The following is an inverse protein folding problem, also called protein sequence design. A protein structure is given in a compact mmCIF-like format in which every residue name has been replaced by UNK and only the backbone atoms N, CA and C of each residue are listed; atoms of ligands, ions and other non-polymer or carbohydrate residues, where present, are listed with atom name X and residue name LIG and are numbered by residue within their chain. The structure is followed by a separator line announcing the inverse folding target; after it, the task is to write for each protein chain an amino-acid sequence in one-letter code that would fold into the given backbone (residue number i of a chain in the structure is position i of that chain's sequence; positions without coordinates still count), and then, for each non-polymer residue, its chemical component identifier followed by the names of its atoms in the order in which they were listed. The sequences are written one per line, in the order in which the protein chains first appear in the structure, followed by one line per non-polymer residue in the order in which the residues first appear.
data_IF_930734610478
#
_entry.id   IF_930734610478
#
_cell.length_a   1.000
_cell.length_b   1.000
_cell.length_c   1.000
_cell.angle_alpha   90.00
_cell.angle_beta   90.00
_cell.angle_gamma   90.00
#
_symmetry.space_group_name_H-M   'P 1'
#
loop_
_entity.id
_entity.type
_entity.pdbx_description
1 polymer ?
#
# COMPACT_ATOMS: atom_id res chain seq x y z
N UNK A 1 -4.25 14.13 -6.80
CA UNK A 1 -3.94 13.76 -8.01
C UNK A 1 -4.56 12.67 -8.96
N UNK A 2 -4.77 12.59 -10.03
CA UNK A 2 -5.24 11.31 -10.57
C UNK A 2 -4.39 10.35 -12.14
N UNK A 3 -4.03 8.97 -11.39
CA UNK A 3 -3.32 8.53 -12.68
C UNK A 3 -4.31 7.81 -13.20
N UNK A 4 -4.19 7.64 -14.37
CA UNK A 4 -5.16 6.90 -15.62
C UNK A 4 -4.02 6.09 -16.52
N UNK A 5 -2.95 6.24 -16.31
CA UNK A 5 -1.80 5.63 -17.03
C UNK A 5 -0.91 4.76 -16.53
N UNK A 6 0.30 3.96 -17.15
CA UNK A 6 1.04 3.56 -16.86
C UNK A 6 2.20 4.45 -16.16
N UNK A 7 2.17 3.94 -14.64
CA UNK A 7 3.68 4.83 -14.25
C UNK A 7 4.61 3.36 -14.13
N UNK A 8 5.95 3.34 -14.59
CA UNK A 8 6.99 2.52 -14.47
C UNK A 8 8.10 3.47 -13.25
N UNK A 9 8.76 2.89 -12.46
CA UNK A 9 10.10 4.18 -11.78
C UNK A 9 10.70 2.98 -11.17
N UNK A 10 11.85 3.41 -11.56
CA UNK A 10 12.71 3.05 -10.15
C UNK A 10 12.96 3.41 -8.34
N UNK A 11 12.56 4.13 -8.81
CA UNK A 11 11.84 4.89 -7.15
C UNK A 11 10.62 4.96 -6.30
N UNK A 12 9.99 5.72 -5.78
CA UNK A 12 8.74 5.60 -5.28
C UNK A 12 7.86 6.03 -7.01
N UNK A 13 6.37 5.29 -7.04
CA UNK A 13 5.58 5.54 -8.42
C UNK A 13 4.86 6.43 -7.91
N UNK A 14 4.00 6.54 -7.01
CA UNK A 14 2.99 7.74 -6.25
C UNK A 14 3.84 8.49 -5.08
N UNK A 15 4.01 9.85 -5.05
CA UNK A 15 4.16 10.44 -3.73
C UNK A 15 3.12 11.45 -3.48
N UNK A 16 2.58 10.67 -2.03
CA UNK A 16 1.72 12.22 -1.52
C UNK A 16 2.39 12.60 -0.45
N UNK A 17 2.74 13.61 -0.31
CA UNK A 17 3.44 14.11 1.31
C UNK A 17 2.98 15.41 1.21
N UNK A 18 2.95 15.59 2.73
CA UNK A 18 2.38 17.31 3.83
C UNK A 18 1.88 17.70 3.34
N UNK A 19 0.34 17.09 3.22
CA UNK A 19 -0.99 18.01 3.18
C UNK A 19 -2.20 17.60 3.69
N UNK A 20 -2.75 18.36 3.29
CA UNK A 20 -4.15 17.96 4.23
C UNK A 20 -5.48 18.33 3.11
N UNK A 21 -6.48 17.72 3.67
CA UNK A 21 -7.73 17.72 2.68
C UNK A 21 -7.36 17.54 1.28
N UNK A 22 -7.21 16.18 0.80
CA UNK A 22 -6.26 16.18 -0.47
C UNK A 22 -6.60 14.52 -0.86
N UNK A 23 -6.53 14.38 -1.99
CA UNK A 23 -7.22 13.22 -2.97
C UNK A 23 -6.41 12.66 -3.56
N UNK A 24 -5.54 11.41 -3.61
CA UNK A 24 -5.04 10.99 -4.44
C UNK A 24 -5.74 9.30 -5.25
N UNK A 25 -5.99 9.45 -6.38
CA UNK A 25 -6.67 8.34 -6.79
C UNK A 25 -5.61 7.50 -8.17
N UNK A 26 -5.93 6.46 -7.61
CA UNK A 26 -5.10 5.43 -8.71
C UNK A 26 -5.86 4.46 -9.51
N UNK A 27 -6.01 5.00 -10.80
CA UNK A 27 -7.24 4.03 -11.70
C UNK A 27 -6.31 2.98 -12.90
N UNK A 28 -4.93 3.81 -13.11
CA UNK A 28 -3.82 2.87 -13.56
C UNK A 28 -2.83 1.96 -13.25
N UNK A 29 -1.61 1.63 -14.23
CA UNK A 29 -0.83 0.84 -13.40
C UNK A 29 0.00 1.56 -12.94
N UNK A 30 0.78 1.24 -12.00
CA UNK A 30 2.23 1.64 -11.30
C UNK A 30 3.12 0.84 -11.08
N UNK A 31 4.38 0.55 -11.32
CA UNK A 31 4.99 -0.34 -11.14
C UNK A 31 6.77 0.08 -10.80
N UNK A 32 7.08 -0.71 -9.50
CA UNK A 32 8.18 -0.14 -9.15
C UNK A 32 9.08 -1.22 -8.77
N UNK A 33 10.48 -0.80 -9.16
CA UNK A 33 11.51 -1.99 -9.23
C UNK A 33 12.86 -2.13 -7.83
N UNK A 34 12.42 -0.62 -8.08
CA UNK A 34 13.60 -0.39 -6.78
C UNK A 34 13.60 -0.66 -4.92
N UNK A 35 14.99 -0.95 -4.66
CA UNK A 35 14.72 -1.82 -2.96
C UNK A 35 14.09 -0.34 -2.36
N UNK A 36 13.34 -0.88 -1.18
CA UNK A 36 12.85 0.25 0.02
C UNK A 36 11.97 1.53 -1.07
N UNK A 37 11.40 0.85 -2.41
CA UNK A 37 10.32 2.04 -2.74
C UNK A 37 9.16 1.80 -3.18
N UNK A 38 8.32 2.27 -3.06
CA UNK A 38 6.65 2.31 -2.53
C UNK A 38 5.82 2.22 -3.87
N UNK A 39 5.14 1.93 -4.49
CA UNK A 39 3.96 2.36 -5.75
C UNK A 39 3.62 3.17 -5.08
N UNK A 40 2.57 3.11 -4.17
CA UNK A 40 2.32 4.54 -3.37
C UNK A 40 2.88 4.78 -2.36
N UNK A 41 3.56 6.04 -1.84
CA UNK A 41 4.15 6.53 -0.87
C UNK A 41 3.29 7.61 -0.24
N UNK A 42 2.70 7.76 1.12
CA UNK A 42 2.15 8.24 1.49
C UNK A 42 3.08 9.01 3.24
N UNK A 43 3.21 10.42 3.20
CA UNK A 43 4.09 10.45 4.48
C UNK A 43 3.09 11.93 5.09
N UNK A 44 2.97 12.36 5.92
CA UNK A 44 2.84 13.76 6.74
C UNK A 44 1.44 13.49 6.00
N UNK A 45 0.42 13.18 6.41
CA UNK A 45 -0.98 13.39 5.59
C UNK A 45 -1.84 13.87 6.49
N UNK A 46 -3.05 14.26 6.64
CA UNK A 46 -4.31 14.76 7.55
C UNK A 46 -5.47 14.79 6.60
N UNK A 47 -6.38 13.97 6.76
CA UNK A 47 -8.07 14.26 6.81
C UNK A 47 -7.63 14.25 4.91
N UNK A 48 -7.14 13.22 4.42
CA UNK A 48 -6.76 12.63 3.14
C UNK A 48 -7.12 11.41 2.55
N UNK A 49 -7.68 11.21 1.05
CA UNK A 49 -8.17 10.17 0.73
C UNK A 49 -7.01 9.50 -0.35
N UNK A 50 -6.52 8.11 -0.35
CA UNK A 50 -6.11 7.40 -0.58
C UNK A 50 -6.81 5.99 -1.74
N UNK A 51 -7.41 6.29 -2.68
CA UNK A 51 -8.28 5.09 -3.87
C UNK A 51 -6.96 4.84 -4.62
N UNK A 52 -7.08 3.83 -5.03
CA UNK A 52 -6.62 2.47 -5.62
C UNK A 52 -7.52 1.51 -6.42
N UNK A 53 -7.72 1.89 -7.34
CA UNK A 53 -8.90 1.05 -8.48
C UNK A 53 -8.02 0.50 -9.25
N UNK A 54 -6.93 0.65 -9.78
CA UNK A 54 -5.84 0.26 -10.45
C UNK A 54 -5.00 -0.82 -10.05
N UNK A 55 -3.76 -1.02 -10.98
CA UNK A 55 -3.01 -1.95 -10.43
C UNK A 55 -1.81 -1.25 -9.28
N UNK A 56 -0.96 -2.13 -8.55
CA UNK A 56 0.19 -1.67 -7.88
C UNK A 56 1.11 -2.72 -8.06
N UNK A 57 2.28 -2.80 -8.92
CA UNK A 57 3.24 -3.97 -8.72
C UNK A 57 4.83 -3.52 -8.17
N UNK A 58 5.21 -4.29 -7.35
CA UNK A 58 6.48 -3.89 -6.83
C UNK A 58 7.41 -5.34 -6.64
N UNK A 59 8.71 -5.14 -6.46
CA UNK A 59 9.18 -6.03 -7.09
C UNK A 59 10.34 -6.50 -6.41
N UNK A 60 11.10 -5.46 -5.79
CA UNK A 60 12.45 -5.28 -4.98
C UNK A 60 11.92 -5.60 -3.27
N UNK A 61 13.40 -5.71 -2.56
CA UNK A 61 13.04 -5.42 -1.52
C UNK A 61 12.30 -4.93 -0.47
N UNK A 62 11.54 -4.82 0.69
CA UNK A 62 11.02 -3.58 1.38
C UNK A 62 10.42 -2.64 0.57
N UNK A 63 9.55 -3.10 -1.20
CA UNK A 63 9.29 -2.08 -1.49
C UNK A 63 7.60 -2.79 -1.42
N UNK A 64 7.00 -1.55 -0.66
CA UNK A 64 5.58 -2.12 -0.46
C UNK A 64 4.88 -1.45 -1.63
N UNK A 65 3.30 -2.38 -1.42
CA UNK A 65 2.11 -1.64 -2.65
C UNK A 65 1.50 -0.25 -2.18
N UNK A 66 1.48 -0.10 -0.92
CA UNK A 66 0.90 1.55 -0.25
C UNK A 66 2.11 1.45 1.21
N UNK A 67 2.82 2.49 1.10
CA UNK A 67 3.43 2.72 2.37
C UNK A 67 2.84 4.04 3.43
N UNK A 68 2.36 3.74 4.66
CA UNK A 68 1.89 5.19 4.92
C UNK A 68 2.86 5.54 6.37
N UNK A 69 3.16 6.58 6.43
CA UNK A 69 4.03 7.25 7.19
C UNK A 69 3.34 8.27 7.86
N UNK A 70 3.10 8.36 9.37
CA UNK A 70 2.56 10.06 9.99
C UNK A 70 1.57 10.42 9.00
N UNK A 71 0.22 9.64 9.24
CA UNK A 71 -1.02 9.34 8.66
C UNK A 71 -1.80 9.79 9.59
N UNK A 72 -3.00 10.67 9.43
CA UNK A 72 -4.17 10.89 10.34
C UNK A 72 -5.50 11.59 9.81
N UNK A 73 -6.30 10.96 10.26
CA UNK A 73 -7.47 11.19 9.88
C UNK A 73 -7.86 10.70 8.72
N UNK A 74 -7.67 10.26 8.06
CA UNK A 74 -7.30 9.82 6.57
C UNK A 74 -7.88 8.36 6.27
N UNK A 75 -8.54 8.48 4.83
CA UNK A 75 -8.64 6.92 3.82
C UNK A 75 -7.97 6.37 3.03
N UNK A 76 -7.25 5.17 3.22
CA UNK A 76 -6.76 4.75 2.68
C UNK A 76 -7.59 3.46 2.01
N UNK A 77 -8.11 3.13 0.76
CA UNK A 77 -9.11 2.09 0.03
C UNK A 77 -8.24 1.69 -0.88
N UNK A 78 -8.03 0.19 -1.18
CA UNK A 78 -7.66 -0.46 -2.52
C UNK A 78 -8.91 -1.21 -2.42
N UNK A 79 -9.98 -0.80 -3.91
CA UNK A 79 -10.27 -1.61 -4.69
C UNK A 79 -9.53 -2.38 -5.76
N UNK A 80 -8.42 -1.95 -6.01
CA UNK A 80 -8.04 -2.60 -7.41
C UNK A 80 -7.02 -4.09 -6.46
N UNK A 81 -6.13 -3.99 -7.55
CA UNK A 81 -4.41 -5.09 -7.54
C UNK A 81 -3.86 -4.53 -6.91
N UNK A 82 -2.69 -4.78 -5.48
CA UNK A 82 -1.82 -4.70 -5.22
C UNK A 82 -1.17 -6.33 -5.34
N UNK A 83 0.39 -6.46 -5.89
CA UNK A 83 1.28 -7.50 -5.79
C UNK A 83 2.40 -6.53 -5.60
N UNK A 84 3.38 -7.66 -4.48
CA UNK A 84 4.79 -7.36 -3.88
C UNK A 84 5.35 -8.74 -4.35
N UNK A 85 6.42 -8.97 -4.59
CA UNK A 85 7.32 -10.13 -4.44
C UNK A 85 8.62 -10.07 -3.96
N UNK A 86 9.25 -8.65 -3.93
CA UNK A 86 10.28 -8.74 -2.86
C UNK A 86 10.21 -9.04 -1.31
N UNK A 87 11.52 -9.20 -0.91
CA UNK A 87 11.15 -9.55 1.05
C UNK A 87 10.99 -8.41 1.20
N UNK A 88 9.72 -8.75 2.67
CA UNK A 88 10.26 -7.95 3.56
C UNK A 88 9.13 -6.66 2.73
N UNK A 89 8.06 -6.89 1.97
CA UNK A 89 7.25 -6.34 1.05
C UNK A 89 5.76 -6.30 0.85
N UNK A 90 5.28 -5.45 1.96
CA UNK A 90 3.89 -6.07 2.09
C UNK A 90 3.38 -4.78 1.37
N UNK A 91 1.87 -5.63 0.97
CA UNK A 91 1.25 -4.95 0.39
C UNK A 91 0.63 -3.98 0.50
N UNK A 92 0.42 -3.76 2.17
CA UNK A 92 0.24 -2.37 2.84
C UNK A 92 0.95 -2.03 3.96
N UNK A 93 1.43 -0.93 4.06
CA UNK A 93 2.45 -1.32 5.47
C UNK A 93 2.23 0.35 6.11
N UNK A 94 1.20 0.20 7.33
CA UNK A 94 0.83 1.40 8.21
C UNK A 94 2.00 1.53 9.37
N UNK A 95 2.98 2.30 9.44
CA UNK A 95 4.06 2.68 10.24
C UNK A 95 3.20 3.71 11.44
N UNK A 96 2.94 4.89 11.07
CA UNK A 96 2.33 6.00 11.78
C UNK A 96 1.43 6.33 11.46
N UNK A 97 -0.10 5.68 11.54
CA UNK A 97 -1.20 6.05 11.40
C UNK A 97 -2.52 6.48 12.22
N UNK A 98 -3.29 6.94 12.36
CA UNK A 98 -3.78 7.76 13.31
C UNK A 98 -5.36 8.23 13.16
N UNK A 99 -6.14 7.62 14.11
CA UNK A 99 -7.74 7.43 13.52
C UNK A 99 -8.19 7.55 12.64
N UNK A 100 -7.66 6.72 11.56
CA UNK A 100 -7.91 6.63 10.18
C UNK A 100 -8.21 5.27 9.80
N UNK A 101 -8.66 5.08 8.45
CA UNK A 101 -9.53 4.02 8.02
C UNK A 101 -8.62 3.13 6.98
N UNK A 102 -8.25 2.03 7.08
CA UNK A 102 -7.72 1.30 5.89
C UNK A 102 -8.57 0.05 5.53
N UNK A 103 -9.46 0.30 4.41
CA UNK A 103 -10.33 -0.82 3.91
C UNK A 103 -9.89 -1.52 2.65
N UNK A 104 -9.66 -2.77 2.86
CA UNK A 104 -9.70 -3.56 1.44
C UNK A 104 -10.63 -4.11 0.76
N UNK A 105 -11.41 -3.98 -0.59
CA UNK A 105 -12.18 -4.48 -1.02
C UNK A 105 -11.58 -5.29 -2.15
N UNK A 106 -10.35 -4.89 -2.34
CA UNK A 106 -9.69 -5.54 -3.77
C UNK A 106 -8.86 -7.11 -3.87
N UNK A 107 -7.61 -7.20 -4.71
CA UNK A 107 -6.51 -8.16 -4.28
C UNK A 107 -5.46 -7.45 -3.86
N UNK A 108 -5.00 -8.44 -2.31
CA UNK A 108 -3.92 -8.24 -2.19
C UNK A 108 -2.82 -9.13 -2.33
N UNK A 109 -1.86 -9.50 -3.08
CA UNK A 109 -1.15 -10.63 -3.30
C UNK A 109 0.19 -10.43 -2.98
N UNK A 110 0.47 -11.30 -1.64
CA UNK A 110 2.09 -10.90 -1.39
C UNK A 110 3.28 -12.38 -1.21
N UNK A 111 4.28 -12.19 -2.06
CA UNK A 111 4.82 -13.42 -2.23
C UNK A 111 6.56 -13.41 -1.78
N UNK A 112 6.83 -12.27 -0.97
CA UNK A 112 7.96 -12.51 -0.52
C UNK A 112 8.27 -12.77 0.96
N UNK A 113 9.08 -13.14 0.72
CA UNK A 113 9.80 -13.74 2.35
C UNK A 113 9.42 -12.91 3.78
N UNK A 114 8.99 -12.99 4.60
CA UNK A 114 8.62 -11.93 5.88
C UNK A 114 7.53 -10.61 5.36
N UNK A 115 7.05 -11.09 4.40
CA UNK A 115 5.88 -10.13 3.50
C UNK A 115 4.48 -10.38 4.29
N UNK A 116 3.22 -8.86 4.78
CA UNK A 116 2.02 -9.53 5.12
C UNK A 116 1.39 -8.68 4.22
N UNK A 117 -0.22 -9.07 3.95
CA UNK A 117 -0.74 -8.57 3.59
C UNK A 117 -1.31 -7.37 3.39
N UNK A 118 -1.63 -7.16 4.64
CA UNK A 118 -1.76 -5.55 5.47
C UNK A 118 -0.64 -5.46 6.55
N UNK A 119 0.00 -4.66 7.05
CA UNK A 119 0.94 -4.73 8.27
C UNK A 119 -0.01 -3.69 8.95
N UNK A 120 -0.15 -3.42 10.19
CA UNK A 120 -0.03 -2.08 11.28
C UNK A 120 1.21 -2.38 12.42
N UNK A 121 1.55 -1.44 12.49
CA UNK A 121 2.87 -0.87 13.28
C UNK A 121 2.19 -0.48 15.08
N UNK A 122 3.80 -0.30 15.63
CA UNK A 122 2.93 -0.41 17.18
C UNK A 122 2.44 0.94 17.33
N UNK A 123 2.52 1.92 16.92
CA UNK A 123 2.54 3.37 16.40
C UNK A 123 1.26 3.49 15.77
N UNK A 124 0.05 2.68 15.28
CA UNK A 124 -1.03 2.76 14.95
C UNK A 124 -1.85 2.79 15.69
N UNK A 125 -2.88 3.77 15.60
CA UNK A 125 -3.75 3.96 16.96
C UNK A 125 -5.15 4.17 16.22
N UNK A 126 -6.32 4.37 16.97
CA UNK A 126 -7.69 4.08 16.97
C UNK A 126 -8.15 3.92 15.36
N UNK A 127 -7.55 3.00 14.77
CA UNK A 127 -7.32 2.85 13.06
C UNK A 127 -8.63 2.08 13.37
N UNK A 128 -9.43 1.41 11.98
CA UNK A 128 -9.75 0.36 11.21
C UNK A 128 -9.21 -0.15 10.36
N UNK A 129 -8.95 -1.22 10.98
CA UNK A 129 -8.53 -2.02 9.43
C UNK A 129 -9.49 -3.23 8.85
N UNK A 130 -9.69 -3.36 7.69
CA UNK A 130 -10.78 -4.21 7.75
C UNK A 130 -10.47 -4.77 5.77
N UNK A 131 -10.98 -5.67 6.29
CA UNK A 131 -10.65 -6.53 4.60
C UNK A 131 -12.52 -7.47 4.19
N UNK A 132 -12.90 -6.68 3.62
CA UNK A 132 -14.35 -6.86 2.69
C UNK A 132 -14.84 -7.59 2.22
N UNK A 133 -15.68 -7.89 1.86
CA UNK A 133 -16.30 -9.13 1.66
C UNK A 133 -15.99 -9.35 0.04
N UNK A 134 -15.18 -8.46 -1.10
CA UNK A 134 -14.83 -8.48 -2.31
C UNK A 134 -13.30 -8.86 -1.83
N UNK A 135 -12.72 -8.47 -1.07
CA UNK A 135 -11.32 -7.80 -0.85
C UNK A 135 -10.93 -9.37 -0.16
N UNK A 136 -9.63 -9.96 -1.17
CA UNK A 136 -8.94 -11.50 -0.70
C UNK A 136 -7.52 -10.81 -0.38
N UNK A 137 -6.74 -11.73 0.40
CA UNK A 137 -5.36 -11.42 0.87
C UNK A 137 -4.87 -12.66 0.67
N UNK A 138 -3.83 -12.88 -0.31
CA UNK A 138 -2.96 -13.71 -0.26
C UNK A 138 -1.67 -13.69 0.09
N UNK A 139 -1.53 -14.38 1.15
CA UNK A 139 -0.33 -14.22 1.91
C UNK A 139 0.75 -15.40 1.78
N UNK A 140 1.71 -15.47 0.84
CA UNK A 140 2.28 -17.39 0.86
C UNK A 140 3.63 -16.99 1.88
N UNK A 141 3.43 -17.89 2.51
CA UNK A 141 5.21 -18.63 3.19
C UNK A 141 5.48 -19.56 2.31
N UNK A 142 6.99 -19.16 1.67
CA UNK A 142 7.53 -20.42 1.38
C UNK A 142 8.02 -21.50 2.28
N UNK A 143 7.34 -22.36 2.39
CA UNK A 143 8.23 -23.24 3.11
C UNK A 143 9.14 -23.48 2.35
N UNK A 144 10.72 -23.29 2.32
CA UNK A 144 11.61 -24.03 2.18
C UNK A 144 11.40 -25.13 2.78
N UNK A 145 10.98 -26.37 2.35
CA UNK A 145 11.44 -28.04 2.41
C UNK A 145 12.86 -28.06 2.27
N UNK A 146 13.81 -27.91 3.59
CA UNK A 146 14.96 -28.98 3.94
C UNK A 146 15.15 -29.91 4.60
#
# INVERSE_FOLDING_TARGET
MLNNGNITSDGDGIRFFSTTNSKVENKGTVTTSGARTNAINVAEVADSEVLNTGKLVTTADEANGIFLNVVSGSSITNNGNITTSGANADGINAHAFQSSLIANNGNITVNGAGSNGIYAGSNVTDTTLQNLGNGVIYARMERVLR
#
